data_IF_603425666423
#
_entry.id   IF_603425666423
#
_cell.length_a   1.000
_cell.length_b   1.000
_cell.length_c   1.000
_cell.angle_alpha   90.00
_cell.angle_beta   90.00
_cell.angle_gamma   90.00
#
_symmetry.space_group_name_H-M   'P 1'
#
loop_
_entity.id
_entity.type
_entity.pdbx_description
1 polymer ?
#
# COMPACT_ATOMS: atom_id res chain seq x y z
N UNK A 1 -29.54 12.25 9.64
CA UNK A 1 -30.12 12.93 7.92
C UNK A 1 -29.16 13.85 6.84
N UNK A 2 -29.39 13.49 5.75
CA UNK A 2 -27.56 14.08 4.84
C UNK A 2 -27.95 15.41 4.86
N UNK A 3 -29.12 16.01 4.82
CA UNK A 3 -29.79 17.38 5.50
C UNK A 3 -29.37 18.44 6.29
N UNK A 4 -28.57 17.75 7.36
CA UNK A 4 -28.45 17.97 8.49
C UNK A 4 -26.64 18.89 8.57
N UNK A 5 -26.34 17.73 7.81
CA UNK A 5 -24.42 18.32 7.63
C UNK A 5 -24.22 19.41 6.54
N UNK A 6 -23.96 20.70 7.68
CA UNK A 6 -23.42 21.54 6.94
C UNK A 6 -21.79 21.39 6.38
N UNK A 7 -21.17 20.42 6.49
CA UNK A 7 -19.77 20.33 6.12
C UNK A 7 -19.52 19.86 4.94
N UNK A 8 -18.92 19.68 4.07
CA UNK A 8 -18.85 19.46 2.62
C UNK A 8 -18.26 17.70 2.38
N UNK A 9 -19.00 16.58 3.32
CA UNK A 9 -19.02 15.69 3.04
C UNK A 9 -19.15 14.86 1.30
N UNK A 10 -18.06 14.13 1.12
CA UNK A 10 -18.10 13.64 0.38
C UNK A 10 -18.36 11.95 0.77
N UNK A 11 -19.51 11.30 -0.01
CA UNK A 11 -19.62 9.55 0.56
C UNK A 11 -19.37 8.95 -0.64
N UNK A 12 -18.52 7.45 -1.03
CA UNK A 12 -18.47 7.16 -2.15
C UNK A 12 -18.81 5.54 -1.71
N UNK A 13 -19.68 5.00 -2.04
CA UNK A 13 -20.42 3.87 -1.78
C UNK A 13 -19.78 2.66 -2.93
N UNK A 14 -19.78 0.83 -1.97
CA UNK A 14 -19.28 -0.10 -3.18
C UNK A 14 -19.75 0.12 -4.57
N UNK A 15 -20.88 0.13 -4.60
CA UNK A 15 -21.30 0.31 -6.26
C UNK A 15 -20.71 1.33 -7.32
N UNK A 16 -20.22 2.15 -6.37
CA UNK A 16 -19.78 3.78 -7.13
C UNK A 16 -18.52 3.43 -7.56
N UNK A 17 -17.61 2.35 -6.58
CA UNK A 17 -16.28 2.36 -7.06
C UNK A 17 -15.25 1.69 -8.18
N UNK A 18 -14.51 1.90 -8.32
CA UNK A 18 -13.67 1.65 -9.91
C UNK A 18 -13.60 0.38 -9.60
N UNK A 19 -13.72 -0.35 -10.98
CA UNK A 19 -13.55 -1.53 -11.22
C UNK A 19 -12.35 -1.38 -12.00
N UNK A 20 -11.92 -3.05 -11.95
CA UNK A 20 -10.59 -3.19 -12.26
C UNK A 20 -9.29 -3.69 -10.95
N UNK A 21 -8.31 -3.74 -11.73
CA UNK A 21 -6.86 -3.88 -10.66
C UNK A 21 -6.42 -2.53 -9.77
N UNK A 22 -7.42 -2.87 -9.01
CA UNK A 22 -6.81 -1.74 -7.61
C UNK A 22 -6.48 -2.62 -6.74
N UNK A 23 -5.02 -1.91 -6.16
CA UNK A 23 -4.17 -2.17 -5.39
C UNK A 23 -3.86 -1.62 -3.75
N UNK A 24 -4.94 -0.55 -4.01
CA UNK A 24 -5.29 0.04 -2.86
C UNK A 24 -6.55 0.68 -2.44
N UNK A 25 -7.09 0.98 -0.97
CA UNK A 25 -8.18 1.44 -0.73
C UNK A 25 -8.65 3.27 -1.63
N UNK A 26 -7.26 3.83 -1.66
CA UNK A 26 -7.37 5.17 -2.49
C UNK A 26 -8.09 4.96 -3.76
N UNK A 27 -6.84 3.74 -4.55
CA UNK A 27 -7.68 3.77 -6.06
C UNK A 27 -8.76 3.46 -6.43
N UNK A 28 -10.06 2.95 -5.17
CA UNK A 28 -11.64 3.00 -5.21
C UNK A 28 -12.12 4.57 -5.54
N UNK A 29 -11.32 5.12 -5.10
CA UNK A 29 -12.17 6.55 -5.23
C UNK A 29 -11.11 8.08 -6.10
N UNK A 30 -10.26 6.96 -6.34
CA UNK A 30 -9.82 8.28 -7.55
C UNK A 30 -10.34 8.78 -8.58
N UNK A 31 -10.72 10.34 -9.12
CA UNK A 31 -11.76 10.98 -9.08
C UNK A 31 -13.26 11.10 -9.12
N UNK A 32 -13.15 10.28 -7.98
CA UNK A 32 -14.86 10.57 -7.65
C UNK A 32 -15.34 11.34 -6.64
N UNK A 33 -13.72 11.83 -6.32
CA UNK A 33 -14.07 12.88 -5.16
C UNK A 33 -13.26 14.31 -5.37
N UNK A 34 -14.33 15.28 -5.77
CA UNK A 34 -13.83 16.79 -5.84
C UNK A 34 -12.66 17.35 -4.92
N UNK A 35 -11.62 17.67 -5.39
CA UNK A 35 -10.50 18.29 -4.34
C UNK A 35 -9.89 17.13 -3.83
N UNK A 36 -9.86 16.13 -3.93
CA UNK A 36 -8.79 14.62 -3.53
C UNK A 36 -8.02 14.67 -5.01
N UNK A 37 -6.90 14.74 -4.90
CA UNK A 37 -6.04 14.16 -5.23
C UNK A 37 -4.92 12.48 -4.52
N UNK A 38 -5.22 11.86 -5.75
CA UNK A 38 -4.59 10.19 -5.32
C UNK A 38 -3.12 10.31 -6.69
N UNK A 39 -2.42 9.99 -6.18
CA UNK A 39 -1.33 9.49 -7.36
C UNK A 39 -0.52 8.28 -6.66
N UNK A 40 -0.22 7.55 -7.43
CA UNK A 40 0.89 6.50 -7.25
C UNK A 40 1.81 6.72 -8.08
N UNK A 41 3.17 7.11 -7.13
CA UNK A 41 4.45 7.80 -7.63
C UNK A 41 5.74 6.86 -8.43
N UNK A 42 5.08 5.75 -8.43
CA UNK A 42 5.88 5.28 -9.63
C UNK A 42 5.46 3.33 -9.74
N UNK A 43 5.53 2.90 -11.35
CA UNK A 43 5.25 1.32 -12.06
C UNK A 43 5.53 0.10 -10.75
N UNK A 44 6.21 0.51 -9.15
CA UNK A 44 6.21 -0.17 -8.58
C UNK A 44 5.18 -0.56 -7.75
N UNK A 45 5.30 -2.12 -7.74
CA UNK A 45 4.20 -3.00 -7.24
C UNK A 45 4.14 -2.01 -5.22
N UNK A 46 5.37 -2.06 -4.51
CA UNK A 46 5.23 -1.19 -3.55
C UNK A 46 5.29 0.05 -3.33
N UNK A 47 5.13 0.99 -4.14
CA UNK A 47 5.28 2.08 -4.08
C UNK A 47 3.45 2.71 -3.33
N UNK A 48 3.77 3.36 -2.46
CA UNK A 48 2.07 3.75 -1.79
C UNK A 48 1.43 4.81 -2.40
N UNK A 49 0.19 5.18 -2.54
CA UNK A 49 -0.39 6.32 -3.42
C UNK A 49 -0.36 7.71 -2.07
N UNK A 50 -0.29 8.38 -2.79
CA UNK A 50 0.05 9.72 -2.02
C UNK A 50 -1.45 10.21 -2.17
N UNK A 51 -1.90 10.75 -1.01
CA UNK A 51 -3.08 11.69 -1.36
C UNK A 51 -3.01 12.34 -0.36
N UNK A 52 -3.94 13.84 -0.98
CA UNK A 52 -3.88 14.82 -0.68
C UNK A 52 -5.22 15.53 -1.04
N UNK A 53 -5.94 16.18 -0.16
CA UNK A 53 -6.76 16.90 -0.09
C UNK A 53 -6.91 18.72 0.04
N UNK A 54 -7.43 19.08 -1.20
CA UNK A 54 -7.26 20.43 -1.41
C UNK A 54 -6.08 20.80 -1.75
N UNK A 55 -5.08 20.55 -2.09
CA UNK A 55 -3.71 20.40 -2.03
C UNK A 55 -2.48 20.58 -0.98
N UNK A 56 -1.11 21.39 -1.49
CA UNK A 56 -0.20 21.08 0.07
C UNK A 56 -0.33 22.42 0.94
N UNK A 57 -1.15 22.43 2.37
CA UNK A 57 -1.40 23.15 2.98
C UNK A 57 -0.60 23.90 3.84
N UNK A 58 0.59 22.88 4.21
CA UNK A 58 2.06 23.56 4.92
C UNK A 58 2.92 22.84 4.25
N UNK A 59 4.16 23.71 4.14
CA UNK A 59 5.62 23.11 3.82
C UNK A 59 6.25 22.10 4.80
N UNK A 60 6.18 22.29 5.97
CA UNK A 60 7.24 21.62 6.53
C UNK A 60 6.21 20.50 7.67
N UNK A 61 4.95 20.53 7.70
CA UNK A 61 3.51 19.62 8.40
C UNK A 61 3.11 18.60 7.05
N UNK A 62 2.87 17.22 7.26
CA UNK A 62 2.32 16.74 6.33
C UNK A 62 1.32 16.81 5.83
N UNK A 63 0.45 16.69 4.07
CA UNK A 63 -0.08 16.98 3.86
C UNK A 63 -1.42 15.82 3.88
N UNK A 64 -1.51 14.68 4.66
CA UNK A 64 -1.71 13.43 4.43
C UNK A 64 -3.05 13.96 5.26
N UNK A 65 -4.24 13.23 4.48
CA UNK A 65 -5.35 13.70 5.48
C UNK A 65 -5.67 12.09 6.64
N UNK A 66 -6.03 12.63 7.76
CA UNK A 66 -6.62 11.21 8.64
C UNK A 66 -7.04 10.04 8.10
N UNK A 67 -6.86 9.22 8.31
CA UNK A 67 -7.76 7.47 7.92
C UNK A 67 -7.96 6.84 8.69
N UNK A 68 -9.60 7.04 8.72
CA UNK A 68 -10.15 5.80 9.97
C UNK A 68 -10.56 5.06 9.29
N UNK A 69 -10.55 3.74 10.00
CA UNK A 69 -11.02 2.41 9.12
C UNK A 69 -11.49 1.67 11.09
N UNK A 70 -13.34 1.99 10.22
CA UNK A 70 -14.13 1.59 11.21
C UNK A 70 -14.08 2.26 12.80
N UNK A 71 -13.50 3.88 12.42
CA UNK A 71 -13.22 4.47 13.26
C UNK A 71 -11.85 4.31 14.23
N UNK A 72 -10.83 3.45 14.02
CA UNK A 72 -10.05 3.65 13.97
C UNK A 72 -8.53 3.58 13.53
N UNK A 73 -7.39 4.70 13.97
CA UNK A 73 -6.50 5.25 12.98
C UNK A 73 -5.93 4.33 11.99
N UNK A 74 -5.90 3.96 10.84
CA UNK A 74 -5.06 3.48 10.28
C UNK A 74 -4.58 3.97 8.65
N UNK A 75 -4.03 3.30 7.73
CA UNK A 75 -3.78 3.90 6.26
C UNK A 75 -4.72 2.78 5.59
N UNK A 76 -4.90 3.12 4.16
CA UNK A 76 -5.58 3.05 3.29
C UNK A 76 -5.29 1.41 3.00
N UNK A 77 -4.02 1.09 2.23
CA UNK A 77 -3.58 -0.61 2.77
C UNK A 77 -3.41 -1.31 4.02
N UNK A 78 -4.54 -0.82 4.58
CA UNK A 78 -4.91 -1.56 5.99
C UNK A 78 -6.13 -2.20 6.01
N UNK A 79 -7.19 -2.38 4.76
CA UNK A 79 -8.11 -2.69 4.59
C UNK A 79 -8.06 -3.43 2.71
N UNK A 80 -8.40 -4.23 2.74
CA UNK A 80 -9.01 -4.96 1.49
C UNK A 80 -9.95 -4.33 0.83
N UNK A 81 -9.49 -3.71 -0.35
CA UNK A 81 -10.53 -2.87 -1.47
C UNK A 81 -12.06 -3.62 -1.39
N UNK A 82 -11.93 -5.23 -2.02
CA UNK A 82 -13.24 -6.03 -1.70
C UNK A 82 -14.28 -5.52 -0.40
N UNK A 83 -13.22 -5.47 0.83
CA UNK A 83 -14.30 -5.51 2.31
C UNK A 83 -14.71 -4.13 2.28
N UNK A 84 -14.63 -3.08 1.75
CA UNK A 84 -14.72 -1.73 1.66
C UNK A 84 -16.54 -1.46 1.67
N UNK A 85 -17.24 -1.13 2.55
CA UNK A 85 -18.71 -0.69 2.32
C UNK A 85 -19.09 0.85 1.44
N UNK A 86 -18.23 1.85 2.32
CA UNK A 86 -18.38 2.79 1.88
C UNK A 86 -16.86 3.42 2.30
N UNK A 87 -16.59 5.07 1.77
CA UNK A 87 -15.59 5.88 2.03
C UNK A 87 -16.15 6.89 1.93
N UNK A 88 -16.14 7.96 3.03
CA UNK A 88 -16.52 9.11 3.34
C UNK A 88 -15.30 10.10 3.96
N UNK A 89 -14.88 10.94 2.89
CA UNK A 89 -14.17 12.48 2.91
C UNK A 89 -14.71 13.45 3.69
N UNK A 90 -14.48 13.73 4.82
CA UNK A 90 -14.74 15.04 5.72
C UNK A 90 -13.92 16.09 5.11
N UNK A 91 -14.38 17.22 4.37
CA UNK A 91 -12.89 18.00 3.56
C UNK A 91 -12.65 19.30 4.43
N UNK A 92 -13.66 19.32 5.54
CA UNK A 92 -13.66 20.84 6.24
C UNK A 92 -13.23 21.07 7.55
N UNK A 93 -13.46 22.09 8.36
CA UNK A 93 -12.90 22.29 9.33
C UNK A 93 -13.85 21.51 10.46
N UNK A 94 -15.43 21.46 10.13
CA UNK A 94 -16.06 20.60 11.15
C UNK A 94 -15.11 19.41 11.08
N UNK A 95 -14.61 18.72 10.20
CA UNK A 95 -13.60 17.45 10.70
C UNK A 95 -12.75 17.71 11.65
N UNK A 96 -11.54 18.85 11.68
CA UNK A 96 -10.96 19.25 12.46
C UNK A 96 -11.98 19.56 13.81
N UNK A 97 -13.24 19.52 14.20
CA UNK A 97 -13.47 20.11 15.28
C UNK A 97 -13.85 18.65 16.16
N UNK A 98 -14.23 17.25 15.55
CA UNK A 98 -14.18 16.07 15.47
C UNK A 98 -13.06 15.44 15.86
N UNK A 99 -12.35 15.33 15.18
CA UNK A 99 -10.62 14.93 15.39
C UNK A 99 -9.84 15.87 15.47
N UNK A 100 -9.98 17.10 16.20
CA UNK A 100 -8.59 18.00 16.94
C UNK A 100 -8.08 18.40 15.58
N UNK A 101 -6.34 18.62 16.22
CA UNK A 101 -5.67 19.06 15.02
C UNK A 101 -4.97 18.17 14.13
N UNK A 102 -5.47 16.68 14.16
CA UNK A 102 -4.82 15.17 13.33
C UNK A 102 -5.96 15.50 12.06
N UNK A 103 -7.25 16.46 12.33
CA UNK A 103 -8.16 16.31 11.23
C UNK A 103 -8.02 17.56 10.41
N UNK A 104 -6.84 18.06 10.72
CA UNK A 104 -6.77 19.68 10.01
C UNK A 104 -6.45 19.25 8.53
N UNK A 105 -6.02 18.41 7.47
CA UNK A 105 -5.95 18.20 6.94
C UNK A 105 -6.95 17.26 6.05
N UNK A 106 -8.07 17.05 6.73
CA UNK A 106 -9.34 16.10 6.48
C UNK A 106 -9.14 14.99 7.10
N UNK A 107 -9.92 14.13 6.78
CA UNK A 107 -10.73 12.60 7.28
C UNK A 107 -11.32 12.05 6.26
N UNK A 108 -10.73 10.94 6.45
CA UNK A 108 -10.89 9.86 5.42
C UNK A 108 -11.95 8.32 6.20
N UNK A 109 -12.93 8.55 6.03
CA UNK A 109 -13.67 7.29 7.49
C UNK A 109 -13.79 6.33 5.85
N UNK A 110 -13.72 5.04 6.45
CA UNK A 110 -13.55 3.89 5.99
C UNK A 110 -14.09 3.12 6.33
N UNK A 111 -15.80 2.54 6.22
CA UNK A 111 -16.56 1.51 6.98
C UNK A 111 -16.32 0.35 5.95
N UNK A 112 -16.18 -1.00 6.57
CA UNK A 112 -15.95 -1.83 6.78
C UNK A 112 -17.34 -2.68 6.30
N UNK A 113 -17.18 -3.74 5.26
CA UNK A 113 -18.44 -4.76 5.14
C UNK A 113 -18.57 -5.71 6.39
N UNK A 114 -19.40 -5.96 7.08
CA UNK A 114 -19.84 -6.58 8.26
C UNK A 114 -20.99 -7.69 8.60
N UNK A 115 -21.00 -8.40 9.55
CA UNK A 115 -22.11 -9.47 9.36
C UNK A 115 -23.70 -8.19 9.54
N UNK A 116 -24.32 -8.59 9.15
CA UNK A 116 -25.81 -7.86 9.89
C UNK A 116 -26.80 -9.06 10.93
N UNK A 117 -27.63 -8.32 11.62
CA UNK A 117 -28.43 -8.66 12.32
C UNK A 117 -29.45 -9.49 11.63
N UNK A 118 -29.70 -10.68 12.31
CA UNK A 118 -30.87 -11.52 11.43
C UNK A 118 -30.57 -12.20 9.98
N UNK A 119 -29.52 -12.13 9.58
CA UNK A 119 -29.01 -12.80 8.09
C UNK A 119 -28.54 -13.97 8.19
N UNK A 120 -29.12 -14.36 7.19
CA UNK A 120 -28.16 -15.62 6.83
C UNK A 120 -26.81 -16.02 6.65
N UNK A 121 -25.87 -16.95 6.69
CA UNK A 121 -24.62 -16.65 6.73
C UNK A 121 -24.10 -17.03 5.13
N UNK A 122 -23.38 -15.98 4.53
CA UNK A 122 -23.26 -15.84 3.31
C UNK A 122 -21.62 -15.93 3.33
N UNK A 123 -21.11 -17.01 2.21
CA UNK A 123 -19.84 -16.79 1.91
C UNK A 123 -19.73 -16.21 0.54
N UNK A 124 -18.85 -15.50 0.21
CA UNK A 124 -18.48 -14.59 -1.11
C UNK A 124 -16.80 -14.96 -1.10
N UNK A 125 -16.44 -15.37 -2.79
CA UNK A 125 -15.31 -15.21 -3.32
C UNK A 125 -15.03 -13.93 -4.23
N UNK A 126 -14.31 -13.00 -4.55
CA UNK A 126 -13.84 -12.60 -5.14
C UNK A 126 -13.08 -12.91 -5.97
N UNK A 127 -12.17 -12.79 -6.90
CA UNK A 127 -10.74 -12.41 -7.49
C UNK A 127 -10.30 -12.23 -8.73
N UNK A 128 -9.22 -11.56 -8.74
CA UNK A 128 -8.70 -11.14 -10.15
C UNK A 128 -7.25 -11.67 -10.76
N UNK A 129 -7.41 -11.48 -11.93
CA UNK A 129 -5.79 -11.72 -13.04
C UNK A 129 -5.55 -10.67 -13.64
N UNK A 130 -4.66 -10.53 -13.88
CA UNK A 130 -3.97 -9.36 -14.81
C UNK A 130 -2.50 -9.27 -14.94
N UNK A 131 -2.18 -8.93 -16.12
CA UNK A 131 -1.10 -8.58 -17.08
C UNK A 131 -0.29 -7.30 -17.06
N UNK A 132 0.53 -6.83 -16.43
CA UNK A 132 1.11 -5.66 -17.27
C UNK A 132 2.28 -5.49 -17.96
N UNK A 133 2.82 -4.34 -18.66
CA UNK A 133 4.30 -4.49 -18.77
C UNK A 133 4.61 -3.03 -19.52
N UNK A 134 5.03 -2.88 -19.78
CA UNK A 134 6.21 -1.04 -19.93
C UNK A 134 4.92 -0.54 -21.15
N UNK A 135 4.30 0.43 -21.12
CA UNK A 135 2.90 0.87 -22.12
C UNK A 135 3.71 1.31 -23.34
N UNK A 136 3.98 2.76 -22.90
CA UNK A 136 5.04 3.98 -23.74
C UNK A 136 6.35 3.94 -22.84
N UNK A 137 7.04 3.40 -23.81
CA UNK A 137 8.79 4.24 -22.90
C UNK A 137 8.77 5.53 -24.05
N UNK A 138 10.11 6.33 -23.02
CA UNK A 138 10.60 7.69 -24.34
C UNK A 138 11.13 7.15 -25.26
N UNK A 139 11.31 8.17 -26.40
CA UNK A 139 12.55 7.59 -27.59
C UNK A 139 13.80 7.90 -27.03
N UNK A 140 14.63 6.80 -26.83
CA UNK A 140 16.25 6.89 -26.73
C UNK A 140 16.54 6.89 -27.83
N UNK A 141 17.86 7.11 -27.53
CA UNK A 141 19.16 7.19 -28.94
C UNK A 141 19.43 5.47 -28.93
N UNK A 142 19.35 4.49 -29.30
CA UNK A 142 20.24 3.16 -29.88
C UNK A 142 21.24 3.21 -30.15
N UNK A 143 21.85 1.80 -30.31
CA UNK A 143 23.08 1.69 -30.99
C UNK A 143 23.30 1.89 -32.46
N UNK A 144 22.43 2.08 -33.25
CA UNK A 144 22.31 2.86 -34.61
C UNK A 144 22.77 4.04 -34.58
N UNK A 145 22.21 5.18 -33.70
CA UNK A 145 22.52 6.99 -33.62
C UNK A 145 23.81 7.05 -33.26
N UNK A 146 23.87 6.03 -32.45
CA UNK A 146 25.57 6.41 -31.70
C UNK A 146 26.51 6.37 -32.47
N UNK A 147 26.49 5.27 -33.65
CA UNK A 147 27.20 4.90 -34.97
C UNK A 147 27.52 6.03 -36.05
N UNK A 148 25.44 6.61 -35.98
CA UNK A 148 25.61 7.88 -36.95
C UNK A 148 26.51 9.38 -35.71
N UNK A 149 27.09 9.07 -34.96
CA UNK A 149 27.49 10.38 -34.37
C UNK A 149 26.46 11.06 -33.68
N UNK A 150 25.44 11.00 -33.41
CA UNK A 150 24.21 11.71 -32.84
C UNK A 150 24.39 11.72 -31.31
N UNK A 151 25.36 11.02 -30.59
CA UNK A 151 25.66 11.51 -29.59
C UNK A 151 26.95 11.61 -28.89
N UNK A 152 27.70 11.71 -27.87
CA UNK A 152 29.11 11.72 -27.67
C UNK A 152 29.25 10.30 -26.92
N UNK A 153 28.86 9.23 -27.18
CA UNK A 153 28.82 7.70 -26.52
C UNK A 153 30.00 7.62 -27.55
N UNK A 154 31.12 6.87 -26.87
CA UNK A 154 31.94 5.91 -27.95
C UNK A 154 31.35 4.45 -27.96
N UNK A 155 31.15 3.91 -29.39
CA UNK A 155 30.60 2.74 -30.13
C UNK A 155 31.47 1.93 -29.64
N UNK A 156 30.64 0.94 -28.43
CA UNK A 156 31.44 -0.37 -28.12
C UNK A 156 30.89 -1.82 -28.85
N UNK A 157 30.20 -1.61 -30.03
CA UNK A 157 29.95 -3.13 -30.95
C UNK A 157 29.46 -3.63 -30.37
N UNK A 158 28.43 -2.90 -29.54
CA UNK A 158 27.12 -4.10 -29.31
C UNK A 158 25.80 -3.42 -29.61
N UNK A 159 24.81 -3.86 -29.77
CA UNK A 159 23.42 -3.57 -29.68
C UNK A 159 22.70 -4.13 -28.00
N UNK A 160 22.32 -3.36 -27.36
CA UNK A 160 21.54 -3.98 -26.20
C UNK A 160 20.55 -3.27 -25.80
N UNK A 161 19.22 -3.64 -25.57
CA UNK A 161 18.34 -3.38 -24.95
C UNK A 161 18.29 -3.40 -23.51
N UNK A 162 18.47 -2.25 -22.83
CA UNK A 162 19.04 -2.21 -21.56
C UNK A 162 17.84 -2.66 -20.79
N UNK A 163 16.56 -1.89 -21.31
CA UNK A 163 15.11 -1.78 -20.60
C UNK A 163 14.59 -3.49 -21.13
N UNK A 164 14.75 -3.86 -21.98
CA UNK A 164 14.00 -5.02 -22.09
C UNK A 164 14.84 -6.12 -21.10
N UNK A 165 16.44 -6.00 -21.21
CA UNK A 165 17.19 -6.79 -20.50
C UNK A 165 16.63 -7.00 -18.66
N UNK A 166 15.87 -5.91 -18.62
CA UNK A 166 15.74 -5.96 -16.57
C UNK A 166 14.31 -5.47 -16.83
N UNK A 167 13.49 -5.75 -17.54
CA UNK A 167 11.68 -6.07 -17.63
C UNK A 167 11.39 -7.61 -17.52
N UNK A 168 9.92 -7.02 -17.19
CA UNK A 168 8.75 -8.68 -18.02
C UNK A 168 7.63 -8.02 -18.02
N UNK A 169 6.79 -9.23 -18.46
CA UNK A 169 5.65 -8.82 -18.35
C UNK A 169 5.04 -9.52 -17.15
N UNK A 170 4.85 -8.47 -16.19
CA UNK A 170 4.51 -8.72 -14.78
C UNK A 170 2.57 -9.47 -14.31
N UNK A 171 3.12 -10.39 -13.69
CA UNK A 171 1.46 -11.24 -13.04
C UNK A 171 1.03 -10.34 -12.32
N UNK A 172 -0.29 -10.39 -11.81
CA UNK A 172 -0.80 -10.27 -10.51
C UNK A 172 -2.05 -10.85 -10.57
N UNK A 173 -2.13 -11.68 -9.20
CA UNK A 173 -3.22 -11.99 -8.93
C UNK A 173 -3.97 -11.67 -7.85
N UNK A 174 -5.22 -11.63 -7.54
CA UNK A 174 -5.33 -11.60 -6.28
C UNK A 174 -6.87 -12.56 -5.67
N UNK A 175 -7.24 -12.85 -4.26
CA UNK A 175 -8.50 -14.02 -4.11
C UNK A 175 -8.50 -13.16 -2.71
N UNK A 176 -9.65 -13.04 -2.92
CA UNK A 176 -10.45 -12.56 -1.57
C UNK A 176 -11.59 -13.72 -0.89
N UNK A 177 -11.84 -14.08 0.26
CA UNK A 177 -13.04 -14.73 0.43
C UNK A 177 -13.28 -14.51 1.71
N UNK A 178 -14.94 -13.87 2.06
CA UNK A 178 -15.35 -13.57 2.96
C UNK A 178 -16.35 -14.76 3.54
N UNK A 179 -17.10 -14.76 4.43
CA UNK A 179 -18.01 -15.13 5.08
C UNK A 179 -18.55 -14.11 6.40
N UNK A 180 -19.99 -13.88 6.57
CA UNK A 180 -20.29 -12.86 7.28
C UNK A 180 -21.99 -13.58 7.26
N UNK A 181 -22.70 -13.17 8.80
CA UNK A 181 -24.02 -13.39 8.99
C UNK A 181 -24.24 -12.88 10.45
N UNK A 182 -25.67 -13.28 10.61
CA UNK A 182 -25.62 -12.39 12.18
C UNK A 182 -27.21 -13.88 12.43
N UNK A 183 -27.05 -13.86 13.77
CA UNK A 183 -28.37 -14.22 14.71
C UNK A 183 -29.09 -12.80 15.08
N UNK A 184 -30.29 -12.77 15.93
CA UNK A 184 -30.44 -11.34 16.61
C UNK A 184 -29.89 -10.67 17.57
N UNK A 185 -28.99 -11.40 18.02
CA UNK A 185 -28.02 -10.95 18.62
C UNK A 185 -26.78 -10.78 18.88
N UNK A 186 -25.87 -11.36 17.72
CA UNK A 186 -24.72 -11.67 17.25
C UNK A 186 -24.71 -11.36 15.81
N UNK A 187 -23.41 -10.53 15.49
CA UNK A 187 -23.25 -10.75 14.12
C UNK A 187 -21.71 -10.89 13.65
N UNK A 188 -21.24 -11.57 12.51
CA UNK A 188 -19.72 -12.07 12.69
C UNK A 188 -19.29 -11.71 11.32
N UNK A 189 -18.16 -12.02 10.59
CA UNK A 189 -17.65 -11.85 9.54
C UNK A 189 -16.06 -11.95 9.69
N UNK A 190 -16.06 -12.79 8.99
CA UNK A 190 -14.23 -12.93 9.09
C UNK A 190 -14.16 -12.99 7.22
N UNK A 191 -12.46 -12.83 7.16
CA UNK A 191 -11.85 -12.23 5.54
C UNK A 191 -10.92 -13.19 5.31
N UNK A 192 -10.44 -13.45 4.28
CA UNK A 192 -9.15 -14.06 4.07
C UNK A 192 -8.91 -13.06 2.57
N UNK A 193 -8.00 -12.78 2.70
CA UNK A 193 -7.38 -11.91 1.34
C UNK A 193 -5.58 -11.90 1.16
N UNK A 194 -5.73 -12.61 -0.06
CA UNK A 194 -4.69 -13.04 -0.29
C UNK A 194 -3.78 -12.49 -2.28
N UNK A 195 -2.90 -11.46 -1.84
CA UNK A 195 -2.55 -11.14 -3.28
C UNK A 195 -0.99 -10.93 -3.69
N UNK A 196 -0.42 -11.26 -4.81
CA UNK A 196 0.89 -11.21 -4.84
C UNK A 196 0.66 -10.07 -6.44
N UNK A 197 1.68 -9.06 -6.60
CA UNK A 197 1.80 -8.30 -7.64
C UNK A 197 3.12 -8.23 -7.76
N UNK A 198 3.99 -8.75 -9.38
CA UNK A 198 4.70 -8.61 -9.25
C UNK A 198 4.60 -7.18 -10.42
N UNK A 199 6.16 -6.30 -10.13
CA UNK A 199 6.66 -5.38 -10.74
C UNK A 199 6.67 -5.92 -12.37
N UNK A 200 6.89 -4.72 -12.89
CA UNK A 200 7.88 -4.50 -14.72
C UNK A 200 8.71 -4.79 -14.61
N UNK A 201 9.87 -4.31 -13.47
CA UNK A 201 10.83 -4.92 -13.29
C UNK A 201 11.22 -6.10 -13.34
N UNK A 202 12.33 -6.89 -13.12
CA UNK A 202 12.56 -8.27 -12.92
C UNK A 202 12.77 -8.37 -11.30
N UNK A 203 12.53 -9.13 -10.34
CA UNK A 203 12.49 -9.39 -8.79
C UNK A 203 11.59 -8.52 -7.97
N UNK A 204 10.90 -7.31 -8.54
CA UNK A 204 10.16 -6.49 -7.63
C UNK A 204 8.80 -6.99 -7.82
N UNK A 205 8.53 -7.33 -6.66
CA UNK A 205 6.88 -7.80 -5.99
C UNK A 205 6.36 -7.19 -4.76
N UNK A 206 5.22 -7.45 -4.80
CA UNK A 206 4.63 -7.02 -3.51
C UNK A 206 3.50 -8.65 -3.10
N UNK A 207 4.06 -9.06 -1.99
CA UNK A 207 3.38 -10.05 -1.24
C UNK A 207 2.32 -9.96 -0.14
N UNK A 208 1.16 -10.11 -0.05
CA UNK A 208 0.04 -9.64 0.93
C UNK A 208 -0.59 -10.69 1.24
N UNK A 209 -0.78 -10.72 2.37
CA UNK A 209 -2.00 -11.98 3.01
C UNK A 209 -2.66 -11.15 3.91
N UNK A 210 -3.92 -11.08 4.10
CA UNK A 210 -4.58 -10.10 5.31
C UNK A 210 -5.63 -11.15 5.57
N UNK A 211 -5.53 -11.39 7.25
CA UNK A 211 -6.90 -12.12 7.89
C UNK A 211 -7.54 -11.25 8.62
N UNK A 212 -9.15 -11.10 8.67
CA UNK A 212 -9.67 -10.15 9.53
C UNK A 212 -11.04 -11.09 9.97
N UNK A 213 -10.86 -10.47 11.32
CA UNK A 213 -12.34 -11.38 11.98
C UNK A 213 -12.67 -10.40 12.83
N UNK A 214 -14.08 -9.86 12.33
CA UNK A 214 -15.05 -9.30 13.59
C UNK A 214 -16.28 -9.95 14.35
N UNK A 215 -16.37 -9.30 15.08
CA UNK A 215 -17.66 -10.12 15.86
C UNK A 215 -18.17 -9.02 16.84
N UNK A 216 -19.60 -8.76 16.73
CA UNK A 216 -20.68 -8.29 17.64
C UNK A 216 -21.64 -8.70 18.24
N UNK A 217 -21.84 -7.98 19.81
CA UNK A 217 -22.69 -9.26 20.29
C UNK A 217 -23.19 -7.63 21.09
N UNK A 218 -25.04 -8.28 20.87
CA UNK A 218 -26.05 -7.09 22.02
C UNK A 218 -26.46 -7.92 23.07
N UNK A 219 -26.54 -7.19 24.13
CA UNK A 219 -26.90 -7.81 25.35
C UNK A 219 -28.03 -6.79 26.38
N UNK A 220 -28.36 -7.31 27.39
CA UNK A 220 -29.41 -6.84 28.30
C UNK A 220 -30.37 -5.70 27.10
N UNK A 221 -31.10 -5.88 26.19
CA UNK A 221 -32.33 -5.76 25.70
C UNK A 221 -31.39 -4.68 24.51
N UNK A 222 -30.01 -4.93 24.28
CA UNK A 222 -29.36 -3.96 23.28
C UNK A 222 -29.10 -2.49 24.38
N UNK A 223 -28.89 -2.40 25.12
CA UNK A 223 -28.46 -1.59 26.08
C UNK A 223 -26.96 -1.51 25.95
N UNK A 224 -26.16 -2.64 25.81
CA UNK A 224 -24.98 -3.08 25.73
C UNK A 224 -24.34 -3.69 24.30
N UNK A 225 -23.52 -2.86 24.03
CA UNK A 225 -23.21 -4.06 22.68
C UNK A 225 -21.64 -4.24 22.80
N UNK A 226 -21.09 -5.32 22.63
CA UNK A 226 -19.25 -5.42 22.85
C UNK A 226 -19.15 -6.04 21.58
N UNK A 227 -17.82 -5.34 21.08
CA UNK A 227 -17.51 -5.62 19.63
C UNK A 227 -15.98 -6.07 20.07
N UNK A 228 -15.37 -7.06 19.11
CA UNK A 228 -13.98 -7.35 18.90
C UNK A 228 -13.70 -7.70 17.54
N UNK A 229 -12.72 -6.93 17.17
CA UNK A 229 -11.98 -6.85 15.57
C UNK A 229 -10.38 -7.24 15.66
N UNK A 230 -10.00 -7.96 15.09
CA UNK A 230 -8.77 -8.40 14.77
C UNK A 230 -8.14 -8.28 13.38
N UNK A 231 -7.06 -7.79 13.15
CA UNK A 231 -6.75 -7.81 11.62
C UNK A 231 -5.34 -8.30 11.73
N UNK A 232 -5.07 -9.18 11.23
CA UNK A 232 -3.60 -9.40 11.02
C UNK A 232 -3.03 -9.75 9.09
N UNK A 233 -2.01 -9.06 9.07
CA UNK A 233 -1.30 -8.79 7.75
C UNK A 233 -0.03 -8.98 7.75
N UNK A 234 0.48 -9.90 6.76
CA UNK A 234 1.47 -10.17 6.54
C UNK A 234 2.22 -9.54 4.97
N UNK A 235 2.79 -9.12 4.75
CA UNK A 235 3.98 -8.31 3.95
C UNK A 235 5.24 -8.95 3.36
N UNK A 236 5.47 -9.20 2.54
CA UNK A 236 6.62 -9.72 1.72
C UNK A 236 7.29 -8.85 0.12
N UNK A 237 8.15 -8.07 0.39
CA UNK A 237 8.52 -7.15 -0.76
C UNK A 237 10.04 -7.60 -0.71
N UNK A 238 10.18 -7.97 -2.56
CA UNK A 238 10.95 -8.22 -3.23
C UNK A 238 12.46 -7.57 -3.03
N UNK A 239 13.58 -7.42 -3.70
CA UNK A 239 14.71 -6.71 -3.53
C UNK A 239 14.32 -5.48 -3.91
N UNK A 240 14.16 -4.09 -2.52
CA UNK A 240 14.27 -2.91 -3.11
C UNK A 240 15.15 -2.31 -3.22
N UNK A 241 15.04 -1.48 -4.61
CA UNK A 241 16.29 -0.96 -5.15
C UNK A 241 16.65 0.49 -3.69
N UNK A 242 17.28 -0.56 -2.71
CA UNK A 242 17.80 0.28 -1.51
C UNK A 242 18.99 1.47 -1.73
N UNK A 243 19.48 1.54 -2.74
CA UNK A 243 20.79 2.44 -3.19
C UNK A 243 20.11 3.72 -3.77
N UNK A 244 18.74 3.92 -4.30
CA UNK A 244 17.91 4.75 -4.71
C UNK A 244 18.68 5.16 -5.99
N UNK A 245 18.98 4.03 -6.67
CA UNK A 245 19.94 4.14 -8.07
C UNK A 245 19.17 4.27 -9.01
N UNK A 246 17.63 3.69 -8.75
CA UNK A 246 16.30 3.31 -10.14
C UNK A 246 16.83 2.73 -11.35
N UNK A 247 16.92 1.04 -11.17
CA UNK A 247 17.28 0.37 -12.27
C UNK A 247 16.77 0.69 -13.36
N UNK A 248 15.38 1.55 -13.69
CA UNK A 248 14.91 2.24 -14.62
C UNK A 248 15.52 3.25 -14.91
N UNK A 249 16.21 4.04 -14.45
CA UNK A 249 16.80 4.92 -14.81
C UNK A 249 18.49 4.57 -15.23
N UNK A 250 18.90 3.86 -14.63
CA UNK A 250 20.21 2.81 -15.34
C UNK A 250 20.03 2.36 -16.45
N UNK A 251 18.97 1.58 -16.98
CA UNK A 251 18.84 0.79 -18.23
C UNK A 251 18.31 2.12 -18.94
N UNK A 252 17.98 3.22 -18.80
CA UNK A 252 17.75 4.55 -20.01
C UNK A 252 19.14 5.28 -19.95
N UNK A 253 19.97 5.32 -19.15
CA UNK A 253 21.43 5.65 -19.40
C UNK A 253 22.52 5.49 -19.65
N UNK A 254 22.33 3.71 -19.79
CA UNK A 254 23.29 3.21 -20.29
C UNK A 254 23.52 3.19 -22.17
N UNK A 255 24.91 3.74 -21.87
CA UNK A 255 25.32 3.44 -23.29
C UNK A 255 24.64 2.08 -24.12
N UNK A 256 23.72 1.90 -25.46
CA UNK A 256 22.72 0.80 -25.69
C UNK A 256 24.30 -0.17 -26.57
N UNK A 257 25.31 0.76 -26.81
CA UNK A 257 26.61 -0.44 -27.68
C UNK A 257 27.18 -1.08 -26.01
N UNK A 258 26.89 -0.56 -25.22
CA UNK A 258 27.72 -1.47 -24.01
C UNK A 258 27.24 -2.87 -24.11
N UNK A 259 28.15 -4.11 -23.67
CA UNK A 259 27.75 -5.21 -23.62
C UNK A 259 26.96 -5.51 -21.70
N UNK A 260 25.92 -6.54 -21.36
CA UNK A 260 26.23 -6.80 -20.15
C UNK A 260 26.81 -7.36 -19.63
N UNK A 261 27.76 -8.15 -20.51
CA UNK A 261 28.73 -8.86 -19.63
C UNK A 261 30.26 -8.99 -20.29
N UNK A 262 31.15 -9.22 -19.28
CA UNK A 262 32.61 -9.43 -19.96
C UNK A 262 32.71 -11.01 -20.51
N UNK A 263 33.77 -11.18 -21.21
CA UNK A 263 34.09 -12.46 -21.96
C UNK A 263 34.28 -13.62 -20.69
N UNK A 264 34.41 -12.93 -19.25
CA UNK A 264 34.98 -14.06 -18.47
C UNK A 264 33.79 -14.39 -17.59
N UNK A 265 32.40 -13.92 -18.26
CA UNK A 265 30.68 -14.12 -17.50
C UNK A 265 30.70 -13.25 -16.33
N UNK A 266 31.25 -12.11 -15.87
CA UNK A 266 31.06 -10.77 -14.57
C UNK A 266 30.00 -10.11 -15.95
N UNK A 267 29.68 -9.05 -15.20
CA UNK A 267 29.12 -8.15 -15.64
C UNK A 267 29.99 -6.72 -15.76
N UNK A 268 29.59 -6.03 -17.36
CA UNK A 268 30.51 -5.49 -17.73
C UNK A 268 29.87 -3.98 -16.41
N UNK A 269 31.03 -3.66 -15.84
CA UNK A 269 30.59 -1.75 -15.12
C UNK A 269 31.97 -1.18 -16.19
N UNK A 270 31.26 0.19 -15.58
CA UNK A 270 32.32 1.64 -16.01
C UNK A 270 32.39 2.45 -15.18
N UNK A 271 33.38 2.09 -14.36
CA UNK A 271 33.48 2.91 -13.20
C UNK A 271 34.07 4.29 -12.87
N UNK A 272 34.69 4.92 -14.53
CA UNK A 272 34.91 5.72 -14.48
C UNK A 272 33.47 7.07 -14.69
N UNK A 273 32.72 6.62 -14.59
CA UNK A 273 31.28 7.33 -14.60
C UNK A 273 30.65 7.58 -13.72
N UNK A 274 30.21 8.13 -12.68
CA UNK A 274 29.42 8.05 -11.33
C UNK A 274 28.24 7.75 -11.88
N UNK A 275 27.72 7.07 -10.77
CA UNK A 275 26.27 6.95 -10.97
C UNK A 275 25.66 5.69 -12.23
N UNK A 276 26.51 5.03 -12.52
CA UNK A 276 26.43 4.65 -14.35
C UNK A 276 26.63 3.16 -14.04
N UNK A 277 25.70 2.25 -13.09
CA UNK A 277 26.26 0.81 -13.03
C UNK A 277 24.86 -0.11 -13.74
N UNK A 278 25.96 -0.99 -14.04
CA UNK A 278 25.10 -2.35 -14.84
C UNK A 278 23.58 -2.73 -14.29
N UNK A 279 22.48 -2.08 -14.86
CA UNK A 279 21.26 -2.84 -13.91
C UNK A 279 20.67 -4.44 -14.00
N UNK A 280 21.68 -5.12 -15.14
CA UNK A 280 21.41 -6.40 -14.81
C UNK A 280 21.71 -6.74 -13.70
N UNK A 281 23.18 -6.27 -13.29
CA UNK A 281 24.12 -6.75 -12.36
C UNK A 281 23.44 -6.22 -11.10
N UNK A 282 23.09 -5.30 -10.90
CA UNK A 282 22.34 -4.55 -9.71
C UNK A 282 21.00 -5.72 -9.39
N UNK A 283 20.18 -6.18 -10.47
CA UNK A 283 19.39 -7.07 -9.93
C UNK A 283 19.65 -8.17 -9.59
N UNK A 284 20.76 -9.03 -10.28
CA UNK A 284 21.58 -10.36 -10.31
C UNK A 284 22.15 -10.72 -8.93
N UNK A 285 23.46 -9.27 -8.71
CA UNK A 285 24.20 -9.80 -7.43
C UNK A 285 23.44 -8.83 -5.98
N UNK A 286 22.06 -9.22 -6.32
CA UNK A 286 21.64 -9.28 -4.87
C UNK A 286 20.74 -9.48 -4.49
N UNK A 287 20.59 -10.28 -3.49
CA UNK A 287 19.40 -10.85 -2.35
C UNK A 287 18.69 -10.05 -1.49
N UNK A 288 17.55 -9.71 -1.76
CA UNK A 288 17.03 -8.95 -0.08
C UNK A 288 15.57 -9.39 -0.22
N UNK A 289 15.50 -9.49 0.98
CA UNK A 289 13.56 -9.79 1.60
C UNK A 289 13.17 -8.76 2.53
N UNK A 290 12.24 -8.11 2.30
CA UNK A 290 11.32 -7.43 3.43
C UNK A 290 10.10 -7.85 3.66
N UNK A 291 9.91 -8.03 5.33
CA UNK A 291 8.93 -9.06 5.27
C UNK A 291 8.45 -8.16 6.88
N UNK A 292 6.86 -7.45 6.62
CA UNK A 292 6.53 -7.11 7.56
C UNK A 292 5.57 -7.94 7.96
N UNK A 293 4.95 -8.22 9.40
CA UNK A 293 3.62 -8.20 9.89
C UNK A 293 2.94 -7.31 10.85
N UNK A 294 1.57 -7.37 10.58
CA UNK A 294 0.95 -6.24 11.49
C UNK A 294 -0.16 -6.53 11.89
N UNK A 295 -0.22 -6.75 13.32
CA UNK A 295 -1.38 -7.94 13.89
C UNK A 295 -2.07 -6.31 14.32
N UNK A 296 -3.62 -6.09 14.68
CA UNK A 296 -4.09 -5.19 15.44
C UNK A 296 -5.01 -5.78 15.75
N UNK A 297 -5.36 -5.54 17.16
CA UNK A 297 -7.18 -6.31 17.87
C UNK A 297 -7.68 -4.97 18.57
N UNK A 298 -8.60 -5.23 18.20
CA UNK A 298 -9.46 -3.91 18.83
C UNK A 298 -10.94 -4.65 19.65
N UNK A 299 -11.26 -3.99 21.03
CA UNK A 299 -12.19 -4.02 21.60
C UNK A 299 -13.05 -2.81 21.80
N UNK A 300 -14.62 -3.38 21.76
CA UNK A 300 -15.05 -1.69 21.52
C UNK A 300 -16.57 -2.47 22.56
N UNK A 301 -16.56 -1.53 23.79
CA UNK A 301 -18.01 -1.49 24.81
C UNK A 301 -18.80 -0.23 24.42
N UNK A 302 -20.29 -0.40 23.94
CA UNK A 302 -21.11 0.37 23.67
C UNK A 302 -22.04 0.30 24.83
N UNK A 303 -21.96 1.50 25.70
CA UNK A 303 -23.43 1.06 26.74
C UNK A 303 -24.42 2.29 26.64
N UNK A 304 -25.56 1.73 26.43
CA UNK A 304 -26.64 2.94 25.75
C UNK A 304 -27.90 2.99 27.20
N UNK A 305 -27.64 2.90 28.54
CA UNK A 305 -28.45 2.98 29.43
C UNK A 305 -29.93 3.52 29.47
N UNK A 306 -30.08 4.56 28.46
CA UNK A 306 -31.06 5.12 28.11
C UNK A 306 -31.27 6.14 27.10
N UNK A 307 -32.21 6.12 26.46
CA UNK A 307 -32.27 6.52 24.99
C UNK A 307 -31.66 7.80 24.82
N UNK A 308 -30.80 7.77 23.84
CA UNK A 308 -30.05 9.15 23.35
C UNK A 308 -28.58 9.45 24.34
N UNK A 309 -28.42 8.73 25.04
CA UNK A 309 -26.88 8.90 26.07
C UNK A 309 -26.15 7.44 26.19
N UNK A 310 -25.37 7.51 25.17
CA UNK A 310 -24.18 6.36 24.57
C UNK A 310 -23.07 6.46 25.26
N UNK A 311 -22.58 5.64 25.97
CA UNK A 311 -20.86 5.70 25.74
C UNK A 311 -20.00 4.82 25.67
N UNK A 312 -19.06 4.87 25.00
CA UNK A 312 -18.09 4.23 24.33
C UNK A 312 -16.81 3.79 25.02
N UNK A 313 -16.48 2.70 25.12
CA UNK A 313 -14.91 2.69 25.59
C UNK A 313 -14.47 1.69 24.57
N UNK A 314 -12.95 1.82 23.85
CA UNK A 314 -12.01 1.44 22.99
C UNK A 314 -10.93 0.79 23.84
N UNK A 315 -10.73 0.42 23.21
CA UNK A 315 -9.43 -0.34 23.44
C UNK A 315 -8.96 -0.73 22.42
N UNK A 316 -7.38 -1.09 21.89
CA UNK A 316 -6.62 -0.96 20.67
C UNK A 316 -4.88 -1.52 20.94
N UNK A 317 -5.08 -2.61 20.35
CA UNK A 317 -3.31 -2.85 20.47
C UNK A 317 -2.95 -3.02 18.67
N UNK A 318 -1.96 -2.64 18.90
CA UNK A 318 -1.45 -2.61 17.01
C UNK A 318 0.29 -3.01 17.42
N UNK A 319 0.69 -4.33 16.73
CA UNK A 319 1.96 -4.39 16.77
C UNK A 319 2.87 -4.80 15.68
N UNK A 320 3.52 -4.08 15.03
CA UNK A 320 4.08 -4.32 13.87
C UNK A 320 5.71 -4.40 13.60
N UNK A 321 5.74 -6.10 13.34
CA UNK A 321 7.46 -6.45 13.32
C UNK A 321 7.70 -6.48 11.87
N UNK A 322 8.41 -5.60 11.56
CA UNK A 322 9.44 -5.54 10.43
C UNK A 322 10.70 -6.33 9.97
N UNK A 323 10.95 -7.08 9.08
CA UNK A 323 12.63 -8.03 9.38
C UNK A 323 13.06 -7.29 7.86
N UNK A 324 14.03 -6.71 7.99
CA UNK A 324 14.62 -6.39 6.75
C UNK A 324 15.87 -6.95 6.53
N UNK A 325 16.49 -8.07 5.32
CA UNK A 325 17.72 -9.02 5.36
C UNK A 325 18.17 -8.40 3.87
N UNK A 326 19.32 -8.15 3.21
CA UNK A 326 20.00 -8.27 2.29
C UNK A 326 21.44 -8.75 2.16
N UNK A 327 21.89 -9.07 1.22
CA UNK A 327 23.04 -9.78 0.58
C UNK A 327 23.49 -8.92 -0.54
N UNK A 328 24.71 -8.05 -0.83
CA UNK A 328 25.15 -8.32 -2.14
C UNK A 328 26.66 -8.92 -1.79
N UNK A 329 26.70 -9.92 -3.54
CA UNK A 329 27.87 -10.37 -3.72
C UNK A 329 29.41 -9.55 -4.13
N UNK A 330 30.45 -10.50 -4.27
CA UNK A 330 31.37 -9.58 -4.27
C UNK A 330 31.35 -8.59 -5.40
N UNK A 331 30.46 -9.24 -6.40
CA UNK A 331 30.44 -9.14 -7.96
C UNK A 331 29.47 -7.73 -7.79
N UNK A 332 28.81 -7.26 -6.47
CA UNK A 332 27.73 -6.29 -6.84
C UNK A 332 28.63 -4.92 -7.14
N UNK A 333 27.95 -4.00 -8.08
CA UNK A 333 29.20 -2.95 -8.22
C UNK A 333 29.77 -2.11 -7.26
N UNK A 334 28.87 -1.44 -5.81
CA UNK A 334 29.40 -0.62 -4.99
C UNK A 334 30.68 -2.08 -4.33
N UNK A 335 30.55 -3.41 -3.64
CA UNK A 335 31.56 -4.39 -3.55
C UNK A 335 32.68 -4.32 -4.53
N UNK A 336 32.82 -4.53 -5.66
CA UNK A 336 33.39 -4.83 -6.64
C UNK A 336 34.12 -3.67 -6.64
N UNK A 337 34.19 -2.47 -6.61
CA UNK A 337 33.89 -0.98 -6.82
C UNK A 337 35.17 -0.83 -6.20
N UNK A 338 34.88 -1.10 -4.55
CA UNK A 338 35.95 -1.15 -3.71
C UNK A 338 36.36 -2.41 -2.87
N UNK A 339 36.16 -3.46 -3.82
CA UNK A 339 37.19 -4.57 -3.36
C UNK A 339 37.04 -5.51 -2.54
N UNK A 340 35.48 -5.14 -1.86
CA UNK A 340 35.10 -6.17 -1.15
C UNK A 340 34.60 -7.01 -1.18
N UNK A 341 34.84 -8.06 -0.06
CA UNK A 341 34.12 -10.00 -0.78
C UNK A 341 32.28 -9.98 -0.43
N UNK A 342 31.93 -9.07 -0.33
CA UNK A 342 30.56 -9.03 0.02
C UNK A 342 29.60 -8.07 0.90
N UNK A 343 28.90 -8.05 0.97
CA UNK A 343 28.15 -7.42 2.40
C UNK A 343 26.52 -7.99 2.19
N UNK A 344 26.40 -8.45 4.01
CA UNK A 344 24.99 -8.83 4.20
C UNK A 344 24.40 -8.03 5.19
N UNK A 345 23.49 -8.00 5.68
CA UNK A 345 22.78 -7.02 6.46
C UNK A 345 21.47 -7.68 6.95
N UNK A 346 20.93 -7.45 8.15
CA UNK A 346 19.83 -8.01 9.26
C UNK A 346 19.20 -6.88 9.79
N UNK A 347 17.92 -6.34 9.73
CA UNK A 347 17.43 -5.37 10.65
C UNK A 347 16.19 -6.10 11.26
N UNK A 348 15.76 -6.01 12.55
CA UNK A 348 14.56 -6.64 12.89
C UNK A 348 14.45 -5.18 14.06
N UNK A 349 12.69 -4.40 13.38
CA UNK A 349 12.44 -3.71 14.27
C UNK A 349 10.62 -4.27 15.12
N UNK A 350 10.55 -3.61 16.16
CA UNK A 350 9.34 -4.13 16.59
C UNK A 350 8.59 -2.20 17.17
N UNK A 351 7.14 -2.00 16.69
CA UNK A 351 6.88 -1.04 17.22
C UNK A 351 5.12 -1.33 17.90
N UNK A 352 4.83 -1.27 19.22
CA UNK A 352 3.57 -1.59 19.34
C UNK A 352 3.09 -0.31 20.06
N UNK A 353 1.98 0.08 19.58
CA UNK A 353 0.67 1.22 19.81
C UNK A 353 -0.15 0.66 20.75
N UNK A 354 -0.56 0.99 21.55
CA UNK A 354 -1.75 0.87 22.60
C UNK A 354 -2.49 2.23 22.68
N UNK A 355 -4.16 1.61 22.60
CA UNK A 355 -4.99 3.32 22.23
C UNK A 355 -6.46 3.03 23.38
N UNK A 356 -6.31 3.77 24.33
CA UNK A 356 -7.53 3.63 25.08
C UNK A 356 -8.27 5.01 24.73
N UNK A 357 -9.88 5.34 24.55
CA UNK A 357 -10.41 5.64 24.27
C UNK A 357 -11.94 5.67 24.97
N UNK A 358 -12.42 6.86 25.37
CA UNK A 358 -13.94 6.49 26.26
C UNK A 358 -14.42 7.80 25.75
N UNK A 359 -15.89 7.99 25.03
CA UNK A 359 -16.28 8.91 24.45
C UNK A 359 -17.81 8.50 25.04
N UNK A 360 -18.30 9.98 25.77
CA UNK A 360 -19.81 9.49 25.85
C UNK A 360 -20.68 10.75 25.50
N UNK A 361 -22.31 10.60 24.52
CA UNK A 361 -22.40 11.51 23.96
C UNK A 361 -24.06 11.58 24.30
N UNK A 362 -24.36 12.33 24.38
CA UNK A 362 -26.24 12.53 25.46
C UNK A 362 -27.02 13.36 24.15
N UNK A 363 -27.53 13.11 23.46
CA UNK A 363 -28.72 13.58 22.36
C UNK A 363 -29.78 14.21 23.07
N UNK A 364 -29.58 15.59 23.42
CA UNK A 364 -31.19 16.24 23.89
C UNK A 364 -32.36 16.67 22.66
N UNK A 365 -33.25 16.19 22.50
CA UNK A 365 -33.86 16.34 21.66
C UNK A 365 -35.33 17.69 22.14
#
# INVERSE_FOLDING_TARGET
>A
RKGDVTSAVASVKAEDFTAGKIGDAAELIKGKVAGLTIAKGSGDPNAESTIRLRGVISLQGGSTPLVLVDGIEGGLGTVSPENIASIDVLKDASAAAIYGTRGANGVILITTKNGQRESRTAANYSGYMSLSKFGKTLDFYGAEEIRQGLTNYADKGYDTDWLDAVSRTAFTHNHNFNISGGSKNTTYSADFTYRKEEGVLLETYNEEMRMRFDVSHWMLNDMLKVNFNMVKTFHKNGPIDAAGLGIYRQAIMRNPTEPIWNEDGTFYENFAVNYYYNPVGIIREQDGKYNSENTRMTGNITFEPIKNWQTNLMLSRRVTSDHNRGYYTSEYFSQKSENHTGYAYHSQNEYTTDNLEVTSKYNHT
#
